data_IF_075039318397
#
_entry.id   IF_075039318397
#
_cell.length_a   1.000
_cell.length_b   1.000
_cell.length_c   1.000
_cell.angle_alpha   90.00
_cell.angle_beta   90.00
_cell.angle_gamma   90.00
#
_symmetry.space_group_name_H-M   'P 1'
#
loop_
_entity.id
_entity.type
_entity.pdbx_description
1 polymer ?
#
# COMPACT_ATOMS: atom_id res chain seq x y z
N UNK A 1 12.19 42.25 20.81
CA UNK A 1 12.86 42.00 19.84
C UNK A 1 13.64 40.52 19.87
N UNK A 2 13.86 40.48 21.46
CA UNK A 2 14.18 38.60 21.64
C UNK A 2 13.12 37.76 20.94
N UNK A 3 11.83 37.78 21.22
CA UNK A 3 11.21 36.54 20.79
C UNK A 3 10.82 36.42 19.56
N UNK A 4 11.07 37.33 18.63
CA UNK A 4 11.14 36.65 17.29
C UNK A 4 12.10 36.26 16.77
N UNK A 5 13.35 36.34 17.77
CA UNK A 5 14.73 35.65 17.09
C UNK A 5 14.78 34.09 17.55
N UNK A 6 13.90 34.08 18.90
CA UNK A 6 13.94 32.63 19.60
C UNK A 6 12.85 31.77 18.52
N UNK A 7 11.56 31.99 18.34
CA UNK A 7 10.83 31.57 17.26
C UNK A 7 11.52 30.90 15.78
N UNK A 8 12.34 31.79 15.55
CA UNK A 8 12.71 31.79 13.74
C UNK A 8 13.75 30.64 14.69
N UNK A 9 15.05 30.38 15.13
CA UNK A 9 15.49 29.62 15.86
C UNK A 9 14.60 27.96 16.09
N UNK A 10 14.01 28.32 16.85
CA UNK A 10 12.52 26.98 16.99
C UNK A 10 12.08 26.33 15.42
N UNK A 11 11.67 27.32 14.65
CA UNK A 11 11.19 26.73 13.69
C UNK A 11 12.48 25.87 12.84
N UNK A 12 13.52 26.40 12.81
CA UNK A 12 15.24 26.02 11.91
C UNK A 12 14.79 24.61 12.59
N UNK A 13 14.93 24.19 13.74
CA UNK A 13 15.18 23.10 14.27
C UNK A 13 14.10 22.30 14.40
N UNK A 14 13.28 22.52 13.95
CA UNK A 14 11.85 21.50 13.34
C UNK A 14 11.90 21.21 11.95
N UNK A 15 12.54 22.04 11.51
CA UNK A 15 12.72 22.05 10.08
C UNK A 15 13.77 20.90 9.58
N UNK A 16 15.12 21.01 10.34
CA UNK A 16 16.09 19.94 10.51
C UNK A 16 15.36 18.63 11.33
N UNK A 17 15.11 18.59 11.82
CA UNK A 17 14.32 17.14 12.75
C UNK A 17 13.67 16.76 11.21
N UNK A 18 12.20 17.03 10.59
CA UNK A 18 11.91 16.89 9.90
C UNK A 18 12.70 16.59 8.10
N UNK A 19 13.89 16.87 8.48
CA UNK A 19 14.75 16.87 6.88
C UNK A 19 15.06 15.16 7.26
N UNK A 20 15.98 15.16 8.81
CA UNK A 20 16.90 14.34 9.14
C UNK A 20 16.06 13.16 9.46
N UNK A 21 14.72 12.77 10.07
CA UNK A 21 14.03 12.23 10.74
C UNK A 21 12.73 11.83 9.93
N UNK A 22 12.44 12.52 8.66
CA UNK A 22 11.43 12.34 8.26
C UNK A 22 10.09 12.67 9.02
N UNK A 23 10.19 13.49 9.74
CA UNK A 23 8.87 13.44 11.12
C UNK A 23 7.80 14.25 10.51
N UNK A 24 6.28 14.51 10.75
CA UNK A 24 5.52 15.63 10.63
C UNK A 24 5.90 16.79 11.29
N UNK A 25 5.58 18.23 10.93
CA UNK A 25 6.15 19.04 12.08
C UNK A 25 5.41 19.19 13.65
N UNK A 26 4.06 18.41 13.66
CA UNK A 26 3.79 18.43 15.22
C UNK A 26 4.44 17.56 16.00
N UNK A 27 4.89 16.16 15.17
CA UNK A 27 5.79 15.02 15.88
C UNK A 27 7.38 16.08 16.23
N UNK A 28 7.76 16.72 15.22
CA UNK A 28 9.33 17.34 15.34
C UNK A 28 8.80 18.77 16.89
N UNK A 29 7.99 19.16 16.64
CA UNK A 29 7.96 19.63 17.47
C UNK A 29 7.32 19.37 19.19
N UNK A 30 6.74 18.58 18.85
CA UNK A 30 6.41 17.83 20.35
C UNK A 30 7.93 17.35 20.90
N UNK A 31 9.10 16.60 20.22
CA UNK A 31 9.67 16.10 20.24
C UNK A 31 11.07 17.09 20.55
N UNK A 32 10.88 17.96 20.09
CA UNK A 32 12.03 19.27 20.39
C UNK A 32 11.39 19.55 21.92
N UNK A 33 10.34 20.28 21.98
CA UNK A 33 9.67 20.85 23.42
C UNK A 33 10.37 19.77 24.56
N UNK A 34 10.12 18.40 24.16
CA UNK A 34 10.34 17.44 25.73
C UNK A 34 12.47 17.14 25.61
N UNK A 35 12.54 17.87 24.90
CA UNK A 35 14.25 17.38 24.75
C UNK A 35 14.70 19.12 24.96
N UNK A 36 14.17 19.70 25.25
CA UNK A 36 14.69 21.32 25.62
C UNK A 36 14.95 21.65 24.85
N UNK A 37 14.48 21.92 23.65
CA UNK A 37 14.65 22.24 21.99
C UNK A 37 16.49 21.94 21.70
N UNK A 38 16.51 20.76 22.29
CA UNK A 38 18.28 20.04 21.74
C UNK A 38 17.75 19.28 20.43
N UNK A 39 18.57 19.98 19.17
CA UNK A 39 18.24 18.79 18.31
C UNK A 39 18.95 17.57 18.41
N UNK A 40 20.07 17.05 19.24
CA UNK A 40 20.74 16.36 19.06
C UNK A 40 20.28 15.28 20.18
N UNK A 41 19.88 15.60 21.16
CA UNK A 41 19.54 15.09 21.98
C UNK A 41 18.09 14.29 21.86
N UNK A 42 16.96 15.58 20.75
CA UNK A 42 15.94 14.81 20.13
C UNK A 42 16.20 14.21 19.13
N UNK A 43 17.31 13.50 18.69
CA UNK A 43 17.55 12.94 17.58
C UNK A 43 17.75 11.61 18.11
N UNK A 44 18.79 11.40 19.32
CA UNK A 44 19.49 10.61 20.14
C UNK A 44 17.86 9.76 20.69
N UNK A 45 17.18 10.76 21.41
CA UNK A 45 15.57 10.28 22.07
C UNK A 45 14.87 9.42 20.90
N UNK A 46 14.68 9.92 19.57
CA UNK A 46 13.94 9.11 18.55
C UNK A 46 14.80 7.90 18.22
N UNK A 47 15.65 7.93 18.12
CA UNK A 47 16.65 6.53 18.07
C UNK A 47 16.58 6.06 19.09
N UNK A 48 16.67 6.46 20.55
CA UNK A 48 16.70 4.74 21.39
C UNK A 48 14.90 4.84 21.63
N UNK A 49 14.14 5.45 21.09
CA UNK A 49 12.74 4.75 21.16
C UNK A 49 12.85 4.25 20.11
N UNK A 50 13.52 4.27 18.97
CA UNK A 50 13.03 3.31 17.69
C UNK A 50 14.30 2.16 17.80
N UNK A 51 15.37 1.75 18.82
CA UNK A 51 15.88 1.17 19.40
C UNK A 51 16.04 0.07 20.29
N UNK A 52 14.55 0.12 20.76
CA UNK A 52 14.30 -1.56 21.41
C UNK A 52 13.40 -2.51 20.60
N UNK A 53 14.15 -2.51 19.21
CA UNK A 53 14.20 -3.65 19.01
C UNK A 53 15.50 -4.54 17.99
N UNK A 54 16.25 -4.73 18.94
CA UNK A 54 17.29 -5.35 18.74
C UNK A 54 18.37 -5.38 19.63
N UNK A 55 18.21 -6.39 21.01
CA UNK A 55 19.09 -7.47 21.46
C UNK A 55 19.04 -7.80 22.35
N UNK A 56 19.08 -9.93 22.47
CA UNK A 56 18.84 -10.36 23.25
C UNK A 56 20.76 -10.18 24.01
N UNK A 57 20.79 -10.50 25.13
CA UNK A 57 21.68 -10.55 26.08
C UNK A 57 21.39 -10.17 27.68
N UNK A 58 21.76 -11.50 28.60
CA UNK A 58 21.45 -11.67 29.59
C UNK A 58 21.73 -10.62 30.65
N UNK A 59 20.27 -10.26 31.76
CA UNK A 59 20.81 -10.56 33.12
C UNK A 59 19.84 -10.04 34.01
N UNK A 60 19.06 -10.77 34.85
CA UNK A 60 18.67 -10.34 36.36
C UNK A 60 17.31 -9.42 36.52
N UNK A 61 16.74 -10.27 37.14
CA UNK A 61 15.69 -10.24 38.31
C UNK A 61 14.05 -9.11 37.92
N UNK A 62 13.00 -10.09 38.29
CA UNK A 62 11.72 -9.80 38.83
C UNK A 62 11.04 -8.56 38.94
N UNK A 63 9.87 -8.66 38.37
CA UNK A 63 9.17 -8.43 38.99
C UNK A 63 7.52 -8.73 38.12
N UNK A 64 6.35 -9.05 38.64
CA UNK A 64 5.23 -9.12 38.26
C UNK A 64 4.56 -7.70 37.72
N UNK A 65 3.73 -7.66 37.13
CA UNK A 65 2.49 -6.29 36.91
C UNK A 65 1.79 -7.10 35.65
N UNK A 66 0.64 -7.80 36.06
CA UNK A 66 -0.66 -7.99 35.01
C UNK A 66 -1.15 -6.53 34.76
N UNK A 67 -1.27 -5.89 33.82
CA UNK A 67 -2.94 -5.09 33.78
C UNK A 67 -2.59 -5.17 31.96
N UNK A 68 -4.08 -5.81 31.84
CA UNK A 68 -4.90 -5.57 30.67
C UNK A 68 -4.71 -4.02 30.23
N UNK A 69 -4.19 -3.78 28.82
CA UNK A 69 -4.48 -2.90 28.38
C UNK A 69 -4.52 -3.26 26.60
N UNK A 70 -5.49 -2.70 26.12
CA UNK A 70 -5.83 -3.23 25.03
C UNK A 70 -5.20 -1.74 24.38
N UNK A 71 -4.48 -1.25 24.00
CA UNK A 71 -3.73 -0.61 22.86
C UNK A 71 -3.42 -0.95 21.71
N UNK A 72 -4.54 -0.26 20.50
CA UNK A 72 -4.23 -0.51 19.26
C UNK A 72 -3.29 -0.76 18.38
N UNK A 73 -2.31 -1.57 18.39
CA UNK A 73 -0.78 -1.26 18.41
C UNK A 73 -1.03 -0.90 16.78
N UNK A 74 -0.34 0.49 16.36
CA UNK A 74 0.43 0.68 15.11
C UNK A 74 1.20 -0.15 15.46
N UNK A 75 1.50 -0.80 13.93
CA UNK A 75 2.16 -1.78 13.66
C UNK A 75 2.89 -1.56 12.34
N UNK A 76 4.01 -0.87 13.17
CA UNK A 76 5.44 -1.12 12.54
C UNK A 76 6.34 -2.62 13.34
N UNK A 77 5.09 -3.43 12.48
CA UNK A 77 5.99 -4.77 13.04
C UNK A 77 6.19 -5.44 12.10
N UNK A 78 7.61 -6.57 11.81
CA UNK A 78 7.69 -7.61 11.17
C UNK A 78 6.96 -7.70 10.37
N UNK A 79 7.38 -8.27 8.67
CA UNK A 79 6.58 -8.78 7.62
C UNK A 79 5.66 -10.13 8.53
N UNK A 80 4.62 -10.08 8.25
CA UNK A 80 4.12 -11.26 8.89
C UNK A 80 3.30 -12.09 7.66
N UNK A 81 3.64 -13.13 7.51
CA UNK A 81 2.67 -13.97 5.86
C UNK A 81 1.51 -13.98 6.49
N UNK A 82 1.17 -14.51 8.03
CA UNK A 82 -0.16 -15.22 8.03
C UNK A 82 -1.08 -14.10 8.33
N UNK A 83 -0.79 -12.98 8.27
CA UNK A 83 -1.83 -11.70 7.99
C UNK A 83 -2.20 -11.87 6.13
N UNK A 84 -1.20 -11.60 5.59
CA UNK A 84 -1.61 -12.19 4.13
C UNK A 84 -2.94 -13.32 3.70
N UNK A 85 -2.68 -13.77 4.53
CA UNK A 85 -3.51 -15.25 4.23
C UNK A 85 -4.68 -14.97 4.75
N UNK A 86 -4.83 -13.68 6.09
CA UNK A 86 -5.84 -13.46 6.50
C UNK A 86 -6.61 -12.48 5.36
N UNK A 87 -5.90 -11.83 5.13
CA UNK A 87 -6.38 -11.08 4.02
C UNK A 87 -6.94 -11.43 2.65
N UNK A 88 -7.00 -12.20 2.32
CA UNK A 88 -7.02 -13.22 0.89
C UNK A 88 -8.29 -13.68 1.37
N UNK A 89 -8.61 -14.31 2.67
CA UNK A 89 -9.85 -14.60 3.17
C UNK A 89 -11.16 -13.50 2.93
N UNK A 90 -10.59 -12.42 3.18
CA UNK A 90 -12.01 -11.19 2.86
C UNK A 90 -12.15 -11.06 1.09
N UNK A 91 -11.38 -11.45 0.34
CA UNK A 91 -11.29 -11.15 -0.92
C UNK A 91 -11.55 -11.76 -1.66
N UNK A 92 -11.21 -13.43 -1.40
CA UNK A 92 -11.58 -14.40 -2.35
C UNK A 92 -12.85 -15.04 -2.65
N UNK A 93 -13.13 -15.13 -3.99
CA UNK A 93 -14.45 -15.75 -4.38
C UNK A 93 -15.05 -16.89 -3.45
N UNK A 94 -16.20 -16.64 -3.22
CA UNK A 94 -16.92 -17.19 -1.94
C UNK A 94 -17.27 -18.93 -2.91
N UNK A 95 -17.33 -19.01 -4.12
CA UNK A 95 -17.67 -20.06 -4.80
C UNK A 95 -15.90 -20.98 -5.31
N UNK A 96 -15.20 -20.28 -5.32
CA UNK A 96 -13.75 -20.30 -5.66
C UNK A 96 -12.92 -19.57 -4.77
N UNK A 97 -12.20 -20.14 -3.92
CA UNK A 97 -10.66 -19.40 -2.95
C UNK A 97 -9.94 -19.01 -4.00
N UNK A 98 -9.43 -20.28 -5.03
CA UNK A 98 -8.23 -19.87 -6.01
C UNK A 98 -8.17 -19.06 -6.19
N UNK A 99 -9.07 -17.69 -6.49
CA UNK A 99 -9.14 -16.70 -6.98
C UNK A 99 -10.38 -15.74 -6.78
N UNK A 100 -10.05 -14.49 -7.01
CA UNK A 100 -11.27 -13.23 -6.67
C UNK A 100 -12.08 -13.43 -7.32
N UNK A 101 -13.64 -13.18 -7.19
CA UNK A 101 -14.47 -12.93 -8.39
C UNK A 101 -14.77 -11.37 -8.53
N UNK A 102 -15.61 -11.30 -9.94
CA UNK A 102 -15.30 -9.69 -10.19
C UNK A 102 -15.27 -8.89 -9.09
N UNK A 103 -16.82 -9.24 -8.38
CA UNK A 103 -17.21 -8.56 -6.87
C UNK A 103 -15.74 -8.25 -5.66
N UNK A 104 -15.31 -9.19 -5.52
CA UNK A 104 -14.60 -9.35 -4.50
C UNK A 104 -13.51 -8.49 -5.05
N UNK A 105 -13.07 -8.73 -6.54
CA UNK A 105 -11.59 -7.59 -6.69
C UNK A 105 -12.35 -6.11 -6.60
N UNK A 106 -13.32 -5.51 -6.86
CA UNK A 106 -14.05 -4.38 -6.54
C UNK A 106 -13.69 -4.29 -5.66
N UNK A 107 -14.32 -4.65 -4.80
CA UNK A 107 -14.22 -4.46 -2.80
C UNK A 107 -12.50 -4.31 -2.57
N UNK A 108 -11.87 -5.12 -2.80
CA UNK A 108 -10.63 -5.09 -2.83
C UNK A 108 -9.83 -3.96 -3.22
N UNK A 109 -10.63 -3.13 -4.30
CA UNK A 109 -9.77 -1.98 -4.93
C UNK A 109 -10.07 -1.04 -4.47
N UNK A 110 -11.47 -0.82 -4.15
CA UNK A 110 -12.19 0.18 -3.13
C UNK A 110 -11.82 0.33 -1.93
N UNK A 111 -11.32 -0.73 -1.43
CA UNK A 111 -10.86 -0.66 0.40
C UNK A 111 -9.04 -0.12 -0.02
N UNK A 112 -8.49 -0.39 -1.30
CA UNK A 112 -7.22 0.15 -1.59
C UNK A 112 -7.17 1.15 -1.85
N UNK A 113 -8.07 1.96 -2.16
CA UNK A 113 -8.78 3.63 -1.99
C UNK A 113 -7.54 3.99 -2.68
N UNK A 114 -7.20 3.48 -3.91
CA UNK A 114 -6.28 4.69 -5.11
C UNK A 114 -6.91 5.61 -5.35
N UNK A 115 -6.14 6.94 -4.82
CA UNK A 115 -6.54 8.63 -4.54
C UNK A 115 -7.06 9.08 -6.18
N UNK A 116 -8.45 9.12 -6.44
CA UNK A 116 -9.03 9.59 -7.43
C UNK A 116 -8.63 11.05 -8.08
N UNK A 117 -7.63 11.90 -7.04
CA UNK A 117 -6.71 12.94 -7.27
C UNK A 117 -5.58 13.02 -8.21
N UNK A 118 -5.17 11.99 -9.13
CA UNK A 118 -4.68 12.24 -10.49
C UNK A 118 -4.91 12.11 -11.61
N UNK A 119 -5.91 11.11 -12.38
CA UNK A 119 -6.19 10.89 -13.33
C UNK A 119 -7.75 10.88 -13.55
N UNK A 120 -8.91 10.80 -12.67
CA UNK A 120 -10.18 11.13 -12.94
C UNK A 120 -10.68 11.86 -12.84
N UNK A 121 -10.47 13.23 -12.90
CA UNK A 121 -11.05 14.71 -13.13
C UNK A 121 -10.98 15.24 -14.24
N UNK A 122 -10.94 14.36 -15.29
CA UNK A 122 -11.24 14.88 -16.38
C UNK A 122 -12.63 13.86 -16.98
N UNK A 123 -13.08 13.14 -16.79
CA UNK A 123 -14.39 12.53 -16.96
C UNK A 123 -15.55 12.63 -15.75
N UNK A 124 -15.73 14.58 -15.51
CA UNK A 124 -16.93 14.77 -15.20
C UNK A 124 -18.06 15.80 -16.35
N UNK A 125 -18.80 14.87 -16.85
CA UNK A 125 -20.02 15.61 -17.01
C UNK A 125 -20.96 14.38 -17.58
N UNK A 126 -21.99 14.04 -16.90
CA UNK A 126 -22.98 13.11 -16.77
C UNK A 126 -22.69 11.63 -17.04
N UNK A 127 -22.27 11.13 -16.00
CA UNK A 127 -23.72 9.73 -15.90
C UNK A 127 -22.98 9.13 -14.29
N UNK A 128 -23.90 8.90 -13.52
CA UNK A 128 -23.78 8.24 -12.22
C UNK A 128 -23.56 6.91 -11.76
N UNK A 129 -22.72 6.53 -13.12
CA UNK A 129 -22.25 5.39 -12.95
C UNK A 129 -20.36 5.22 -13.65
N UNK A 130 -19.45 4.72 -13.31
CA UNK A 130 -18.24 4.60 -13.37
C UNK A 130 -18.40 3.16 -14.46
N UNK A 131 -18.36 2.92 -15.53
CA UNK A 131 -18.45 1.98 -16.20
C UNK A 131 -17.50 1.27 -15.99
N UNK A 132 -17.72 -0.27 -15.62
CA UNK A 132 -17.24 -1.64 -15.18
C UNK A 132 -15.54 -1.95 -16.35
N UNK A 133 -15.88 -0.81 -17.62
CA UNK A 133 -14.88 -1.05 -18.04
C UNK A 133 -13.67 0.16 -17.78
N UNK A 134 -13.81 0.94 -16.99
CA UNK A 134 -13.02 2.19 -16.45
C UNK A 134 -12.49 1.94 -14.97
N UNK A 135 -12.56 1.01 -14.21
CA UNK A 135 -12.16 0.72 -12.93
C UNK A 135 -11.19 -0.49 -13.26
N UNK A 136 -11.18 -1.32 -14.35
CA UNK A 136 -10.12 -2.04 -14.34
C UNK A 136 -9.00 -1.12 -15.40
N UNK A 137 -8.86 -0.22 -15.57
CA UNK A 137 -8.17 0.50 -16.41
C UNK A 137 -7.56 1.31 -15.94
N UNK A 138 -7.54 1.74 -14.39
CA UNK A 138 -6.69 2.50 -13.85
C UNK A 138 -5.66 2.30 -14.04
N UNK A 139 -4.70 3.10 -13.86
CA UNK A 139 -3.19 2.91 -14.11
C UNK A 139 -3.01 2.34 -12.75
N UNK A 140 -3.30 2.71 -11.36
CA UNK A 140 -3.09 2.08 -10.02
C UNK A 140 -3.37 0.40 -10.24
N UNK A 141 -4.36 0.24 -10.99
CA UNK A 141 -5.25 -0.86 -10.77
C UNK A 141 -3.88 -1.58 -11.47
N UNK A 142 -3.58 -0.96 -12.97
CA UNK A 142 -2.72 -1.72 -13.87
C UNK A 142 -1.66 -2.03 -13.11
N UNK A 143 -0.96 -1.02 -12.18
CA UNK A 143 0.20 -1.06 -11.66
C UNK A 143 0.08 -2.25 -10.78
N UNK A 144 -0.95 -2.48 -9.75
CA UNK A 144 -0.93 -3.37 -8.92
C UNK A 144 -1.02 -5.00 -9.73
N UNK A 145 -1.99 -4.84 -10.84
CA UNK A 145 -1.86 -6.82 -11.56
C UNK A 145 -0.59 -6.88 -12.27
N UNK A 146 0.26 -5.58 -12.64
CA UNK A 146 1.43 -5.93 -12.84
C UNK A 146 2.68 -6.25 -11.65
N UNK A 147 2.39 -5.76 -10.43
CA UNK A 147 3.09 -6.53 -9.55
C UNK A 147 2.68 -7.65 -8.59
N UNK A 148 1.43 -8.04 -9.03
CA UNK A 148 1.34 -9.19 -8.74
C UNK A 148 1.33 -10.16 -9.60
N UNK A 149 2.03 -10.10 -10.80
CA UNK A 149 2.23 -10.70 -11.98
C UNK A 149 0.83 -11.21 -12.47
N UNK A 150 -0.38 -10.66 -12.23
CA UNK A 150 -1.93 -10.91 -12.36
C UNK A 150 -2.04 -11.73 -14.34
N UNK A 151 -2.11 -12.84 -14.43
CA UNK A 151 -2.30 -13.24 -15.67
C UNK A 151 -3.51 -12.86 -16.80
N UNK A 152 -4.45 -12.72 -15.92
CA UNK A 152 -6.34 -13.34 -16.53
C UNK A 152 -6.67 -11.61 -15.80
N UNK A 153 -7.22 -10.64 -16.87
CA UNK A 153 -8.16 -9.46 -16.57
C UNK A 153 -9.32 -10.04 -15.40
N UNK A 154 -9.72 -8.93 -14.92
CA UNK A 154 -10.83 -9.16 -13.80
C UNK A 154 -10.94 -9.81 -13.06
N UNK A 155 -9.59 -11.06 -12.71
CA UNK A 155 -9.83 -11.99 -11.29
C UNK A 155 -8.44 -11.81 -10.98
N UNK A 156 -7.83 -12.01 -9.78
CA UNK A 156 -6.56 -12.45 -8.96
C UNK A 156 -6.25 -13.60 -8.51
N UNK A 157 -5.38 -15.04 -9.02
CA UNK A 157 -5.07 -15.66 -8.48
C UNK A 157 -4.56 -15.61 -6.73
N UNK A 158 -5.28 -16.62 -6.13
CA UNK A 158 -4.69 -16.64 -4.50
C UNK A 158 -3.03 -16.70 -5.07
N UNK A 159 -2.33 -17.93 -5.36
CA UNK A 159 -0.81 -17.52 -5.99
C UNK A 159 -0.03 -15.85 -6.01
N UNK A 160 -0.82 -15.47 -7.31
CA UNK A 160 -0.38 -14.05 -7.54
C UNK A 160 -0.43 -13.30 -6.23
N UNK A 161 -1.58 -13.57 -5.48
CA UNK A 161 -1.68 -12.45 -4.24
C UNK A 161 -1.01 -12.72 -3.41
N UNK A 162 -0.54 -13.79 -3.08
CA UNK A 162 0.17 -14.01 -1.84
C UNK A 162 1.88 -13.64 -1.82
N UNK A 163 2.45 -14.32 -3.31
CA UNK A 163 3.31 -13.92 -4.06
C UNK A 163 4.12 -12.60 -3.83
N UNK A 164 3.12 -11.65 -4.75
CA UNK A 164 2.94 -10.38 -4.80
C UNK A 164 3.19 -9.51 -3.75
N UNK A 165 2.17 -9.85 -2.71
CA UNK A 165 2.57 -9.10 -1.26
C UNK A 165 3.53 -9.48 -0.48
N UNK A 166 3.89 -10.91 -0.66
CA UNK A 166 5.53 -11.27 -0.52
C UNK A 166 6.58 -11.01 -1.00
N UNK A 167 6.52 -10.53 -2.07
CA UNK A 167 7.87 -9.87 -3.36
C UNK A 167 7.85 -8.16 -2.75
N UNK A 168 6.75 -7.29 -2.62
CA UNK A 168 6.15 -6.48 -2.37
C UNK A 168 6.49 -6.31 -0.68
N UNK A 169 6.61 -7.07 -0.11
CA UNK A 169 6.96 -7.09 1.67
C UNK A 169 5.71 -6.04 2.46
N UNK A 170 4.53 -6.18 2.07
CA UNK A 170 3.25 -5.49 2.02
C UNK A 170 2.28 -6.45 2.85
N UNK A 171 2.20 -6.56 4.10
CA UNK A 171 1.17 -7.57 4.89
C UNK A 171 -0.18 -6.69 5.29
N UNK A 172 -0.27 -5.86 4.74
CA UNK A 172 -1.74 -5.01 5.02
C UNK A 172 -1.97 -4.37 3.84
N UNK A 173 -3.04 -3.76 3.80
CA UNK A 173 -3.60 -3.29 2.73
C UNK A 173 -3.00 -1.55 2.42
N UNK A 174 -2.78 -0.99 3.93
CA UNK A 174 -1.92 0.55 3.92
C UNK A 174 -0.59 0.30 3.35
N UNK A 175 0.43 -0.84 4.13
CA UNK A 175 1.53 -1.11 3.14
C UNK A 175 1.46 -0.70 1.32
N UNK A 176 0.48 -2.25 0.80
CA UNK A 176 0.45 -2.23 -0.54
C UNK A 176 -0.35 -0.88 -1.22
N UNK A 177 -0.88 -0.64 -0.90
CA UNK A 177 -1.55 0.99 -1.30
C UNK A 177 -0.56 1.70 -1.43
N UNK A 178 0.46 2.23 -0.26
CA UNK A 178 1.21 3.08 -0.16
C UNK A 178 2.51 2.57 -1.19
N UNK A 179 3.07 1.28 -1.01
CA UNK A 179 3.95 0.88 -2.43
C UNK A 179 3.80 0.67 -3.63
N UNK A 180 2.25 0.79 -4.01
CA UNK A 180 1.86 0.96 -5.78
C UNK A 180 1.82 2.46 -5.72
N UNK A 181 1.74 3.61 -4.78
CA UNK A 181 1.13 4.81 -4.99
C UNK A 181 2.94 5.03 -5.34
N UNK A 182 3.86 4.38 -4.79
CA UNK A 182 5.64 4.56 -4.77
C UNK A 182 5.77 4.30 -5.93
N UNK A 183 5.35 3.07 -6.90
CA UNK A 183 6.03 2.35 -8.04
C UNK A 183 5.07 2.99 -9.20
N UNK A 184 3.89 3.64 -8.73
CA UNK A 184 3.37 4.87 -9.90
C UNK A 184 3.99 6.00 -10.06
N UNK A 185 4.79 6.35 -9.10
CA UNK A 185 5.30 7.51 -9.28
C UNK A 185 6.82 7.99 -9.90
N UNK A 186 7.09 6.71 -9.21
CA UNK A 186 8.61 5.84 -10.23
C UNK A 186 8.30 5.66 -11.82
N UNK A 187 7.27 5.20 -12.68
CA UNK A 187 6.72 4.81 -13.43
C UNK A 187 7.21 6.12 -14.13
N UNK A 188 6.28 7.69 -13.98
CA UNK A 188 6.42 8.96 -14.27
C UNK A 188 8.12 9.31 -14.67
N UNK A 189 9.21 8.46 -14.09
CA UNK A 189 10.44 9.01 -14.91
C UNK A 189 11.45 8.03 -15.01
N UNK A 190 11.12 6.54 -14.87
CA UNK A 190 11.74 5.75 -14.95
C UNK A 190 10.84 5.33 -16.18
N UNK A 191 11.85 5.14 -17.53
CA UNK A 191 11.53 4.76 -18.90
C UNK A 191 11.24 3.44 -19.21
N UNK A 192 12.36 2.78 -18.22
CA UNK A 192 12.36 1.36 -18.38
C UNK A 192 11.23 0.50 -17.82
N UNK A 193 10.67 1.16 -16.50
CA UNK A 193 9.74 0.72 -15.82
C UNK A 193 8.34 0.91 -17.05
N UNK A 194 8.20 2.22 -17.54
CA UNK A 194 7.06 2.24 -17.95
C UNK A 194 7.30 1.42 -19.03
N UNK A 195 8.17 0.78 -20.13
CA UNK A 195 8.65 0.10 -20.72
C UNK A 195 7.87 -1.49 -20.50
N UNK A 196 8.25 -1.61 -19.37
CA UNK A 196 7.82 -3.04 -18.87
C UNK A 196 6.49 -2.92 -18.50
N UNK A 197 5.77 -1.70 -17.42
CA UNK A 197 4.75 -1.84 -17.89
C UNK A 197 3.70 -1.72 -19.21
N UNK A 198 3.82 -1.51 -19.67
CA UNK A 198 3.22 -1.00 -21.36
C UNK A 198 3.50 -2.80 -21.99
N UNK A 199 4.80 -3.17 -21.87
CA UNK A 199 4.84 -4.49 -22.67
C UNK A 199 4.05 -5.08 -21.92
N UNK A 200 3.69 -5.21 -20.43
CA UNK A 200 2.90 -6.02 -19.38
C UNK A 200 1.06 -6.16 -20.23
N UNK A 201 1.26 -4.68 -19.78
CA UNK A 201 -0.41 -4.16 -20.44
C UNK A 201 -1.05 -4.87 -21.44
N UNK A 202 -0.17 -4.94 -23.08
CA UNK A 202 -0.17 -5.04 -23.63
C UNK A 202 -0.71 -7.32 -24.13
N UNK A 203 0.22 -7.92 -23.34
CA UNK A 203 -0.21 -8.98 -22.93
C UNK A 203 -1.60 -9.27 -22.22
N UNK A 204 -1.44 -8.57 -21.26
CA UNK A 204 -2.37 -8.35 -20.00
C UNK A 204 -4.06 -8.10 -20.74
N UNK A 205 -4.17 -7.45 -21.90
CA UNK A 205 -5.66 -7.05 -22.28
C UNK A 205 -5.62 -8.48 -23.45
N UNK A 206 -4.63 -8.93 -23.67
CA UNK A 206 -5.73 -9.93 -24.78
C UNK A 206 -6.02 -11.36 -24.06
N UNK A 207 -5.96 -11.44 -22.77
CA UNK A 207 -6.04 -12.51 -22.07
C UNK A 207 -7.58 -12.63 -21.85
N UNK A 208 -8.31 -11.39 -22.10
CA UNK A 208 -9.99 -11.04 -22.43
C UNK A 208 -10.65 -11.57 -23.21
N UNK A 209 -9.80 -11.45 -24.30
CA UNK A 209 -10.38 -11.71 -26.12
C UNK A 209 -10.15 -13.05 -26.22
N UNK A 210 -9.47 -14.27 -25.98
CA UNK A 210 -9.54 -15.27 -26.44
C UNK A 210 -10.44 -16.20 -25.90
N UNK A 211 -10.82 -15.69 -24.48
CA UNK A 211 -11.85 -16.89 -24.45
C UNK A 211 -12.82 -16.35 -23.92
N UNK A 212 -13.65 -15.49 -24.44
CA UNK A 212 -15.22 -15.12 -25.23
C UNK A 212 -15.76 -15.45 -26.58
N UNK A 213 -14.68 -15.99 -27.19
CA UNK A 213 -14.71 -16.51 -28.76
C UNK A 213 -15.10 -17.88 -29.00
N UNK A 214 -14.98 -19.03 -28.38
CA UNK A 214 -14.59 -20.47 -28.36
C UNK A 214 -16.14 -20.84 -27.96
N UNK A 215 -17.03 -20.67 -27.32
CA UNK A 215 -18.36 -21.37 -26.66
C UNK A 215 -19.57 -21.15 -26.78
N UNK A 216 -19.74 -19.77 -27.81
CA UNK A 216 -21.16 -19.78 -28.43
C UNK A 216 -20.97 -20.00 -29.94
N UNK A 217 -21.43 -21.06 -30.23
CA UNK A 217 -22.53 -21.58 -31.53
C UNK A 217 -23.44 -22.99 -31.09
N UNK A 218 -24.35 -22.04 -30.46
CA UNK A 218 -25.20 -23.08 -30.67
C UNK A 218 -26.07 -23.20 -31.64
N UNK A 219 -26.05 -24.10 -32.50
CA UNK A 219 -27.02 -24.91 -33.47
C UNK A 219 -26.42 -24.59 -34.86
N UNK A 220 -25.36 -25.37 -35.29
CA UNK A 220 -25.64 -25.70 -37.01
C UNK A 220 -26.24 -27.51 -37.03
N UNK A 221 -27.14 -28.39 -36.72
CA UNK A 221 -27.15 -29.59 -37.24
C UNK A 221 -26.82 -29.74 -38.81
N UNK A 222 -25.50 -30.33 -39.37
CA UNK A 222 -25.24 -30.32 -40.65
C UNK A 222 -26.25 -31.22 -40.91
N UNK A 223 -26.57 -31.42 -42.25
CA UNK A 223 -27.67 -31.96 -43.00
C UNK A 223 -26.82 -33.61 -43.40
#
# INVERSE_FOLDING_TARGET
>A
MSTRKNEREKNEKIRQLREILGLTEAQARILLTQNDWDLQRAINSHYENSNLQDHSTSTGSRSNYSSQTSVSGSNSGRFDRKKIEQLWSNYCDPHDQSKTSIEQLICLLKDLNFDPGNKFRSFKKKEQIIPFSHILVDRETLVLCWKLNCETQGEIKKQEFLNGMNELQCDTLDKLREKIRQINREIDYDNEKFKQLYLYTFNFGRSSTQKKNLDRIPGIQRP
#
